data_IF_684011772954
#
_entry.id   IF_684011772954
#
_cell.length_a   1.000
_cell.length_b   1.000
_cell.length_c   1.000
_cell.angle_alpha   90.00
_cell.angle_beta   90.00
_cell.angle_gamma   90.00
#
_symmetry.space_group_name_H-M   'P 1'
#
loop_
_entity.id
_entity.type
_entity.pdbx_description
1 polymer ?
#
# COMPACT_ATOMS: atom_id res chain seq x y z
N UNK A 1 7.13 -10.08 46.08
CA UNK A 1 7.96 -9.31 45.16
C UNK A 1 8.11 -9.93 43.86
N UNK A 2 7.63 -8.29 42.88
CA UNK A 2 6.70 -8.58 41.82
C UNK A 2 7.60 -8.77 40.50
N UNK A 3 7.00 -9.17 39.61
CA UNK A 3 8.17 -9.64 38.30
C UNK A 3 7.66 -8.62 37.12
N UNK A 4 7.23 -7.18 37.61
CA UNK A 4 7.03 -6.28 36.78
C UNK A 4 7.89 -5.76 36.14
N UNK A 5 9.18 -5.84 36.72
CA UNK A 5 10.39 -4.52 36.63
C UNK A 5 11.37 -5.25 35.39
N UNK A 6 11.05 -6.68 34.52
CA UNK A 6 11.52 -6.73 33.60
C UNK A 6 10.96 -6.78 32.12
N UNK A 7 9.72 -6.31 32.42
CA UNK A 7 8.83 -6.28 30.80
C UNK A 7 9.38 -4.75 30.01
N UNK A 8 9.13 -3.52 31.77
CA UNK A 8 9.50 -2.31 31.43
C UNK A 8 11.18 -2.00 30.51
N UNK A 9 11.79 -2.49 31.41
CA UNK A 9 13.30 -2.13 30.96
C UNK A 9 13.89 -2.88 29.14
N UNK A 10 12.95 -3.98 28.92
CA UNK A 10 12.74 -4.21 27.38
C UNK A 10 12.53 -3.75 26.36
N UNK A 11 10.95 -3.39 26.54
CA UNK A 11 9.87 -2.21 26.05
C UNK A 11 10.82 -1.17 25.80
N UNK A 12 11.82 -0.36 26.42
CA UNK A 12 12.45 0.79 26.53
C UNK A 12 13.54 0.91 25.71
N UNK A 13 14.55 -0.11 25.97
CA UNK A 13 15.48 -0.43 25.04
C UNK A 13 15.01 -0.85 23.88
N UNK A 14 13.99 -1.32 23.60
CA UNK A 14 13.16 -1.73 21.92
C UNK A 14 13.09 -0.48 21.75
N UNK A 15 12.21 0.73 22.00
CA UNK A 15 11.76 1.88 21.93
C UNK A 15 13.32 2.44 21.08
N UNK A 16 14.31 2.66 22.49
CA UNK A 16 15.46 3.27 21.53
C UNK A 16 16.34 2.74 20.84
N UNK A 17 15.87 1.76 20.31
CA UNK A 17 16.61 0.61 19.42
C UNK A 17 16.05 1.26 18.08
N UNK A 18 14.35 1.50 18.31
CA UNK A 18 13.68 1.72 16.93
C UNK A 18 13.96 3.07 16.76
N UNK A 19 14.25 4.01 17.21
CA UNK A 19 14.71 5.39 17.53
C UNK A 19 16.19 5.12 16.94
N UNK A 20 16.66 4.58 17.17
CA UNK A 20 18.03 4.59 16.28
C UNK A 20 18.03 3.98 15.25
N UNK A 21 17.54 3.05 14.97
CA UNK A 21 17.37 2.64 13.33
C UNK A 21 16.21 3.45 12.42
N UNK A 22 15.52 4.30 13.20
CA UNK A 22 14.77 5.11 12.36
C UNK A 22 15.84 6.32 12.09
N UNK A 23 16.67 6.39 12.71
CA UNK A 23 17.01 7.85 12.55
C UNK A 23 18.67 7.30 11.52
N UNK A 24 18.76 6.04 11.29
CA UNK A 24 19.68 5.61 10.34
C UNK A 24 19.19 5.40 8.91
N UNK A 25 18.18 4.82 8.91
CA UNK A 25 16.93 4.88 7.74
C UNK A 25 16.62 6.35 7.34
N UNK A 26 16.44 7.43 7.99
CA UNK A 26 16.30 8.84 7.83
C UNK A 26 17.38 9.41 6.79
N UNK A 27 18.66 8.86 7.87
CA UNK A 27 20.11 9.55 7.17
C UNK A 27 20.18 9.14 5.67
N UNK A 28 19.88 8.20 5.43
CA UNK A 28 20.20 7.22 3.64
C UNK A 28 19.11 7.32 3.19
N UNK A 29 17.48 8.21 3.22
CA UNK A 29 16.52 8.55 2.90
C UNK A 29 16.52 8.60 1.31
N UNK A 30 17.52 9.61 0.95
CA UNK A 30 17.93 9.75 -0.75
C UNK A 30 18.24 8.93 -1.57
N UNK A 31 19.33 7.74 -0.89
CA UNK A 31 19.95 6.63 -1.64
C UNK A 31 18.96 5.36 -1.59
N UNK A 32 18.32 5.52 -0.18
CA UNK A 32 17.42 4.19 -0.25
C UNK A 32 15.92 4.48 -1.19
N UNK A 33 15.30 5.47 -1.15
CA UNK A 33 14.60 5.47 -2.12
C UNK A 33 14.94 5.96 -3.49
N UNK A 34 16.02 6.30 -3.58
CA UNK A 34 16.40 6.35 -5.06
C UNK A 34 16.71 4.30 -5.78
N UNK A 35 17.41 3.98 -5.01
CA UNK A 35 17.13 2.73 -4.94
C UNK A 35 16.09 1.67 -5.07
N UNK A 36 15.40 1.90 -4.47
CA UNK A 36 13.73 1.50 -3.80
C UNK A 36 13.05 1.91 -5.66
N UNK A 37 12.60 2.92 -5.81
CA UNK A 37 12.08 3.42 -7.25
C UNK A 37 13.04 2.88 -8.41
N UNK A 38 14.47 2.65 -8.63
CA UNK A 38 14.70 1.91 -9.21
C UNK A 38 14.56 0.35 -9.58
N UNK A 39 14.15 -0.64 -8.71
CA UNK A 39 13.81 -1.25 -8.29
C UNK A 39 12.45 -1.76 -8.80
N UNK A 40 11.62 -1.00 -8.82
CA UNK A 40 10.31 -0.92 -9.02
C UNK A 40 10.27 -0.77 -10.29
N UNK A 41 11.03 -0.18 -11.11
CA UNK A 41 11.01 0.38 -12.52
C UNK A 41 11.66 -0.90 -13.06
N UNK A 42 12.65 -1.63 -12.23
CA UNK A 42 13.43 -2.58 -13.26
C UNK A 42 12.44 -3.59 -12.97
N UNK A 43 11.40 -4.10 -11.91
CA UNK A 43 10.67 -5.05 -11.98
C UNK A 43 9.21 -5.07 -12.71
N UNK A 44 9.29 -3.78 -13.66
CA UNK A 44 8.09 -3.78 -14.57
C UNK A 44 7.09 -3.64 -13.23
N UNK A 45 6.92 -3.07 -11.85
CA UNK A 45 5.36 -2.56 -11.36
C UNK A 45 5.33 -1.25 -11.39
N UNK A 46 4.13 -0.72 -11.74
CA UNK A 46 3.60 0.31 -12.23
C UNK A 46 3.36 0.95 -13.27
N UNK A 47 3.87 -0.16 -14.31
CA UNK A 47 3.64 0.55 -15.66
C UNK A 47 2.95 1.71 -16.13
N UNK A 48 1.63 1.31 -16.17
CA UNK A 48 0.50 2.60 -15.90
C UNK A 48 0.94 4.07 -15.40
N UNK A 49 2.30 4.38 -14.33
CA UNK A 49 2.58 5.84 -13.90
C UNK A 49 4.04 5.64 -14.75
N UNK A 50 4.23 7.40 -14.87
CA UNK A 50 5.38 7.39 -15.17
C UNK A 50 6.52 7.51 -14.00
N UNK A 51 8.13 7.49 -14.45
CA UNK A 51 8.64 7.29 -13.86
C UNK A 51 9.01 8.62 -12.68
N UNK A 52 8.89 9.69 -12.72
CA UNK A 52 8.50 10.64 -11.94
C UNK A 52 7.17 10.63 -10.70
N UNK A 53 6.26 10.25 -11.42
CA UNK A 53 4.86 9.83 -10.44
C UNK A 53 5.56 8.78 -9.36
N UNK A 54 5.86 7.44 -10.38
CA UNK A 54 6.62 6.04 -9.39
C UNK A 54 7.73 7.17 -8.32
N UNK A 55 8.48 7.94 -8.71
CA UNK A 55 9.53 8.35 -7.97
C UNK A 55 8.98 9.73 -7.12
N UNK A 56 7.79 10.16 -7.26
CA UNK A 56 7.00 11.17 -6.28
C UNK A 56 6.03 10.15 -5.16
N UNK A 57 5.25 9.39 -5.41
CA UNK A 57 4.85 8.20 -4.82
C UNK A 57 5.59 7.21 -3.43
N UNK A 58 7.08 6.69 -4.24
CA UNK A 58 8.03 6.29 -3.53
C UNK A 58 8.42 6.98 -2.19
N UNK A 59 8.22 8.79 -2.58
CA UNK A 59 9.08 9.39 -1.51
C UNK A 59 8.29 9.44 -0.70
N UNK A 60 6.77 10.09 -0.85
CA UNK A 60 5.54 9.75 0.69
C UNK A 60 5.23 8.53 1.26
N UNK A 61 5.48 7.09 0.23
CA UNK A 61 5.04 6.11 0.67
C UNK A 61 6.43 5.53 1.60
N UNK A 62 7.38 5.79 1.34
CA UNK A 62 8.72 6.24 2.44
C UNK A 62 8.44 6.58 3.58
N UNK A 63 8.53 8.19 3.33
CA UNK A 63 8.24 8.56 4.49
C UNK A 63 6.84 8.29 5.57
N UNK A 64 5.85 8.01 5.04
CA UNK A 64 4.59 7.69 5.72
C UNK A 64 5.10 6.02 6.73
N UNK A 65 5.86 5.36 6.37
CA UNK A 65 6.74 4.13 6.40
C UNK A 65 7.67 4.30 7.54
N UNK A 66 8.43 5.51 7.36
CA UNK A 66 9.45 5.75 9.06
C UNK A 66 8.43 6.76 10.02
N UNK A 67 7.33 7.11 9.41
CA UNK A 67 6.50 7.59 10.48
C UNK A 67 5.80 6.86 11.21
N UNK A 68 5.33 5.63 10.77
CA UNK A 68 5.08 4.34 11.04
C UNK A 68 5.58 3.33 11.96
N UNK A 69 6.96 3.19 11.35
CA UNK A 69 7.77 2.53 12.22
C UNK A 69 8.16 3.11 13.38
N UNK A 70 8.07 5.11 13.97
CA UNK A 70 8.78 5.20 14.46
C UNK A 70 7.35 5.38 15.18
N UNK A 71 6.73 5.83 15.18
CA UNK A 71 5.20 6.08 16.14
C UNK A 71 4.65 4.94 16.74
N UNK A 72 4.45 3.74 15.50
CA UNK A 72 3.88 2.45 15.77
C UNK A 72 2.39 2.83 15.22
N UNK A 73 1.86 4.09 14.75
CA UNK A 73 0.56 4.31 14.36
C UNK A 73 1.00 4.27 12.94
N UNK A 74 -0.48 3.76 12.41
CA UNK A 74 0.14 3.09 10.90
C UNK A 74 -1.58 4.33 9.78
N UNK A 75 -1.99 5.32 10.68
CA UNK A 75 -2.99 5.59 10.12
C UNK A 75 -2.97 6.55 9.43
N UNK A 76 -1.92 7.52 9.16
CA UNK A 76 -1.22 8.07 7.99
C UNK A 76 -1.03 7.55 6.84
N UNK A 77 -0.15 6.38 7.23
CA UNK A 77 -0.12 5.26 6.17
C UNK A 77 -1.57 4.75 5.57
N UNK A 78 -1.97 4.13 6.18
CA UNK A 78 -3.35 3.94 5.52
C UNK A 78 -4.00 4.81 4.81
N UNK A 79 -4.54 6.11 5.19
CA UNK A 79 -5.21 7.14 4.47
C UNK A 79 -4.14 7.65 3.31
N UNK A 80 -3.20 7.41 3.05
CA UNK A 80 -2.18 7.55 2.29
C UNK A 80 -2.32 6.58 1.03
N UNK A 81 -2.42 5.61 1.60
CA UNK A 81 -2.69 3.95 0.90
C UNK A 81 -4.11 3.79 0.11
N UNK A 82 -5.06 5.01 0.86
CA UNK A 82 -6.60 4.52 0.54
C UNK A 82 -6.50 5.51 -0.79
N UNK A 83 -5.99 7.01 -0.86
CA UNK A 83 -5.72 8.00 -1.33
C UNK A 83 -4.88 7.60 -2.67
N UNK A 84 -3.76 6.92 -3.11
CA UNK A 84 -3.46 6.18 -3.47
C UNK A 84 -3.57 5.35 -4.44
N UNK A 85 -4.34 4.30 -3.60
CA UNK A 85 -5.66 3.04 -3.78
C UNK A 85 -6.59 3.15 -5.04
N UNK A 86 -7.08 4.35 -4.79
CA UNK A 86 -8.53 5.25 -5.67
C UNK A 86 -7.96 5.83 -7.27
N UNK A 87 -6.09 6.25 -7.06
CA UNK A 87 -5.67 6.53 -8.56
C UNK A 87 -5.07 5.28 -9.22
N UNK A 88 -4.86 4.22 -8.62
CA UNK A 88 -3.98 3.38 -9.21
C UNK A 88 -5.11 2.00 -9.67
N UNK A 89 -5.79 1.97 -9.11
CA UNK A 89 -6.97 0.92 -9.31
C UNK A 89 -7.57 1.13 -10.65
N UNK A 90 -8.51 2.12 -10.89
CA UNK A 90 -8.72 2.64 -11.89
C UNK A 90 -7.87 2.82 -13.52
N UNK A 91 -6.02 2.47 -12.96
CA UNK A 91 -5.12 2.69 -14.08
C UNK A 91 -4.93 0.83 -14.48
N UNK A 92 -5.65 -0.13 -13.61
CA UNK A 92 -5.18 -1.28 -13.88
C UNK A 92 -4.34 -2.19 -13.02
N UNK A 93 -3.93 -1.13 -11.73
CA UNK A 93 -2.65 -1.78 -11.45
C UNK A 93 -3.10 -2.82 -10.46
N UNK A 94 -2.82 -4.11 -10.45
CA UNK A 94 -2.85 -5.27 -9.57
C UNK A 94 -2.67 -5.09 -8.17
N UNK A 95 -2.90 -6.10 -7.13
CA UNK A 95 -2.61 -6.66 -6.09
C UNK A 95 -1.58 -7.11 -5.80
N UNK A 96 -1.04 -8.02 -6.80
CA UNK A 96 0.37 -8.60 -6.29
C UNK A 96 1.58 -7.50 -6.85
N UNK A 97 1.29 -6.30 -7.62
CA UNK A 97 2.25 -5.52 -7.78
C UNK A 97 2.14 -4.29 -6.60
N UNK A 98 0.99 -3.70 -6.30
CA UNK A 98 1.25 -3.55 -4.40
C UNK A 98 1.96 -3.97 -3.68
N UNK A 99 1.69 -5.23 -3.53
CA UNK A 99 2.27 -6.47 -2.71
C UNK A 99 3.39 -6.46 -2.77
N UNK A 100 4.15 -6.75 -4.15
CA UNK A 100 5.92 -6.06 -4.56
C UNK A 100 6.23 -5.15 -4.10
N UNK A 101 5.61 -4.03 -4.59
CA UNK A 101 6.37 -2.87 -4.19
C UNK A 101 6.89 -2.63 -2.53
N UNK A 102 5.52 -3.22 -1.97
CA UNK A 102 5.83 -3.00 -0.12
C UNK A 102 7.04 -4.03 -0.14
N UNK A 103 6.94 -4.97 -0.09
CA UNK A 103 8.30 -6.26 -0.46
C UNK A 103 9.67 -5.61 -0.67
N UNK A 104 9.88 -5.10 -1.90
CA UNK A 104 10.72 -4.26 -2.18
C UNK A 104 11.08 -3.44 -1.42
N UNK A 105 10.70 -2.73 -0.86
CA UNK A 105 11.13 -1.71 0.51
C UNK A 105 11.09 -1.98 1.66
N UNK A 106 10.70 -3.05 2.02
CA UNK A 106 10.94 -4.25 3.26
C UNK A 106 12.45 -4.84 2.62
N UNK A 107 12.74 -5.59 1.61
CA UNK A 107 14.44 -5.85 0.80
C UNK A 107 15.36 -4.72 1.86
N UNK A 108 15.18 -3.28 0.37
CA UNK A 108 16.33 -2.22 0.81
C UNK A 108 16.57 -2.00 2.04
N UNK A 109 15.26 -1.65 2.91
CA UNK A 109 15.41 -1.01 4.27
C UNK A 109 16.30 -2.01 5.27
N UNK A 110 15.78 -3.69 4.84
CA UNK A 110 16.51 -4.82 5.62
C UNK A 110 18.04 -4.71 5.41
N UNK A 111 18.29 -4.70 3.65
CA UNK A 111 19.89 -4.27 3.24
C UNK A 111 20.40 -3.30 4.18
N UNK A 112 20.01 -2.35 4.31
CA UNK A 112 20.46 -1.36 5.01
C UNK A 112 21.19 -1.37 6.73
N UNK A 113 19.77 -1.66 7.12
CA UNK A 113 19.95 -2.20 8.78
C UNK A 113 21.26 -3.49 8.50
N UNK A 114 21.09 -4.69 7.71
CA UNK A 114 22.25 -5.43 7.78
C UNK A 114 23.36 -4.61 7.61
N UNK A 115 23.84 -3.87 6.47
CA UNK A 115 24.97 -3.29 6.28
C UNK A 115 25.60 -2.44 7.50
N UNK A 116 24.65 -1.67 8.20
CA UNK A 116 25.27 -0.87 9.34
C UNK A 116 25.68 -1.57 10.76
N UNK A 117 24.72 -2.76 10.88
CA UNK A 117 24.94 -3.37 12.04
C UNK A 117 25.52 -4.96 12.44
N UNK A 118 25.61 -5.39 10.79
CA UNK A 118 26.54 -6.72 10.52
C UNK A 118 27.74 -6.96 11.30
N UNK A 119 28.53 -6.19 11.80
CA UNK A 119 29.91 -6.53 12.55
C UNK A 119 29.89 -6.89 14.23
N UNK A 120 27.96 -6.85 14.68
CA UNK A 120 27.85 -7.31 15.61
C UNK A 120 26.47 -7.71 15.56
N UNK A 121 26.39 -9.12 15.41
CA UNK A 121 25.64 -10.04 14.76
C UNK A 121 24.13 -10.07 16.47
N UNK A 122 24.93 -10.13 17.81
CA UNK A 122 23.52 -10.09 18.53
C UNK A 122 22.84 -8.45 18.43
N UNK A 123 23.86 -7.20 18.50
CA UNK A 123 22.82 -5.98 18.33
C UNK A 123 22.14 -6.28 16.69
N UNK A 124 22.44 -7.00 15.69
CA UNK A 124 21.80 -7.09 14.49
C UNK A 124 20.49 -8.18 14.70
N UNK A 125 20.26 -8.86 15.70
CA UNK A 125 19.41 -9.58 15.57
C UNK A 125 18.54 -8.67 16.59
N UNK A 126 18.92 -8.06 17.77
CA UNK A 126 17.87 -7.41 18.32
C UNK A 126 17.43 -6.18 17.50
N UNK A 127 18.03 -5.53 16.58
CA UNK A 127 17.44 -4.80 15.66
C UNK A 127 16.13 -5.02 14.66
N UNK A 128 16.89 -6.28 14.36
CA UNK A 128 15.91 -7.14 13.68
C UNK A 128 14.21 -7.44 13.93
N UNK A 129 14.78 -7.73 15.53
CA UNK A 129 13.65 -8.35 16.66
C UNK A 129 12.90 -6.85 16.52
N UNK A 130 13.32 -5.91 16.78
CA UNK A 130 12.10 -4.23 16.30
C UNK A 130 11.76 -4.20 15.46
N UNK A 131 12.44 -4.32 14.19
CA UNK A 131 12.10 -4.26 12.91
C UNK A 131 10.93 -4.94 12.65
N UNK A 132 11.21 -5.97 12.45
CA UNK A 132 10.69 -7.70 11.37
C UNK A 132 8.88 -7.36 12.14
N UNK A 133 8.27 -7.18 13.35
CA UNK A 133 6.90 -6.98 13.56
C UNK A 133 6.32 -6.18 13.27
N UNK A 134 6.90 -4.93 13.24
CA UNK A 134 6.46 -3.41 12.47
C UNK A 134 6.21 -3.24 11.31
N UNK A 135 7.23 -4.04 10.43
CA UNK A 135 7.33 -4.12 9.12
C UNK A 135 5.94 -4.93 8.51
N UNK A 136 6.55 -6.39 9.16
CA UNK A 136 5.25 -7.14 8.31
C UNK A 136 4.04 -6.53 8.81
N UNK A 137 3.19 -6.06 10.21
CA UNK A 137 1.99 -5.02 10.42
C UNK A 137 1.68 -3.98 9.12
N UNK A 138 2.83 -3.22 8.67
CA UNK A 138 2.69 -2.52 7.87
C UNK A 138 2.30 -3.22 6.88
N UNK A 139 2.55 -3.84 6.06
CA UNK A 139 2.65 -4.99 4.42
C UNK A 139 1.44 -5.26 4.35
N UNK A 140 0.58 -5.93 5.91
CA UNK A 140 -0.17 -7.11 5.72
C UNK A 140 -1.50 -5.80 6.01
N UNK A 141 -1.47 -4.58 7.00
CA UNK A 141 -2.34 -3.78 6.55
C UNK A 141 -2.42 -3.14 5.16
N UNK A 142 -0.99 -2.90 4.16
CA UNK A 142 -1.62 -2.20 3.53
C UNK A 142 -1.83 -3.03 2.36
N UNK A 143 -1.41 -4.13 2.17
CA UNK A 143 -2.38 -5.49 1.57
C UNK A 143 -3.75 -5.45 1.45
N UNK A 144 -4.03 -5.53 3.04
CA UNK A 144 -5.76 -5.93 3.26
C UNK A 144 -6.53 -4.40 2.75
N UNK A 145 -6.05 -3.37 2.65
CA UNK A 145 -6.32 -2.21 2.74
C UNK A 145 -6.70 -1.52 1.28
N UNK A 146 -5.57 -2.19 0.51
CA UNK A 146 -5.81 -2.06 -0.83
C UNK A 146 -6.77 -2.94 -1.27
N UNK A 147 -6.69 -4.25 -0.49
CA UNK A 147 -8.37 -5.45 -1.58
C UNK A 147 -9.53 -4.93 -1.11
N UNK A 148 -9.76 -4.13 0.29
CA UNK A 148 -10.98 -3.74 0.73
C UNK A 148 -11.48 -2.64 -0.50
N UNK A 149 -10.38 -1.95 -0.68
CA UNK A 149 -11.08 -0.57 -1.16
C UNK A 149 -10.76 -0.95 -3.06
N UNK A 150 -10.19 -1.82 -3.38
CA UNK A 150 -10.72 -3.02 -4.69
C UNK A 150 -11.93 -2.95 -4.56
N UNK A 151 -11.82 -3.84 -3.59
CA UNK A 151 -14.07 -4.41 -3.82
C UNK A 151 -14.67 -3.16 -3.32
N UNK A 152 -14.35 -2.17 -2.29
CA UNK A 152 -15.15 -1.20 -3.20
C UNK A 152 -15.75 -0.62 -4.10
N UNK A 153 -14.55 -0.24 -5.16
CA UNK A 153 -14.38 0.39 -6.66
C UNK A 153 -15.39 -0.63 -7.07
N UNK A 154 -15.11 -1.79 -7.01
CA UNK A 154 -15.77 -3.06 -8.04
C UNK A 154 -17.58 -2.84 -7.90
N UNK A 155 -17.82 -2.83 -6.71
CA UNK A 155 -19.16 -2.84 -5.97
C UNK A 155 -19.74 -1.26 -6.41
N UNK A 156 -19.25 -0.32 -5.98
CA UNK A 156 -19.79 0.75 -6.73
C UNK A 156 -20.12 1.06 -8.65
N UNK A 157 -18.90 0.50 -9.25
CA UNK A 157 -18.88 0.24 -10.59
C UNK A 157 -20.40 -0.62 -10.74
N UNK A 158 -20.66 -1.79 -10.13
CA UNK A 158 -21.20 -2.60 -10.50
C UNK A 158 -22.86 -1.79 -9.98
N UNK A 159 -22.73 -0.92 -8.91
CA UNK A 159 -24.15 -0.59 -8.60
C UNK A 159 -24.86 0.82 -10.06
N UNK A 160 -23.35 1.19 -10.70
CA UNK A 160 -23.75 2.40 -11.42
C UNK A 160 -24.06 1.63 -12.82
N UNK A 161 -23.67 0.50 -12.74
CA UNK A 161 -24.07 -0.24 -14.22
C UNK A 161 -25.74 -0.53 -14.10
N UNK A 162 -26.32 -1.00 -12.72
CA UNK A 162 -27.52 -1.64 -12.40
C UNK A 162 -28.03 -0.34 -12.91
N UNK A 163 -28.16 1.15 -11.83
CA UNK A 163 -28.60 2.35 -12.43
C UNK A 163 -28.34 2.37 -13.99
N UNK A 164 -27.55 2.57 -15.10
CA UNK A 164 -27.70 2.89 -16.06
C UNK A 164 -28.11 1.55 -16.86
N UNK A 165 -28.37 0.66 -16.46
CA UNK A 165 -28.91 -0.65 -16.90
C UNK A 165 -30.93 -0.25 -16.95
N UNK A 166 -31.10 0.41 -18.24
CA UNK A 166 -33.28 -0.33 -17.84
C UNK A 166 -33.37 -1.09 -17.59
N UNK A 167 -33.61 -1.47 -16.28
CA UNK A 167 -34.62 -2.73 -15.82
C UNK A 167 -35.21 -3.04 -17.37
N UNK A 168 -35.08 -4.81 -18.01
CA UNK A 168 -36.19 -5.23 -18.74
C UNK A 168 -37.16 -5.48 -17.43
N UNK A 169 -38.29 -4.88 -17.41
CA UNK A 169 -39.04 -5.81 -16.78
C UNK A 169 -40.24 -6.65 -17.40
N UNK A 170 -40.38 -7.91 -17.15
CA UNK A 170 -40.92 -8.96 -17.78
C UNK A 170 -42.82 -8.54 -17.27
N UNK A 171 -43.31 -7.76 -18.96
CA UNK A 171 -44.90 -7.69 -18.15
C UNK A 171 -45.50 -8.85 -18.39
N UNK A 172 -45.36 -10.31 -19.51
CA UNK A 172 -45.57 -11.82 -19.05
C UNK A 172 -44.98 -12.43 -20.07
N UNK A 173 -45.55 -13.63 -19.37
CA UNK A 173 -44.40 -14.61 -20.34
C UNK A 173 -44.21 -14.24 -22.14
N UNK A 174 -43.59 -14.45 -22.43
CA UNK A 174 -43.26 -14.07 -23.92
C UNK A 174 -43.52 -12.24 -24.55
N UNK A 175 -43.50 -11.93 -23.63
CA UNK A 175 -43.72 -10.39 -24.07
C UNK A 175 -42.33 -9.92 -23.37
N UNK A 176 -40.84 -8.92 -23.83
CA UNK A 176 -40.10 -7.78 -23.30
C UNK A 176 -40.18 -6.59 -24.19
N UNK A 177 -40.18 -5.30 -23.57
CA UNK A 177 -40.06 -4.02 -23.95
C UNK A 177 -38.86 -3.71 -23.40
N UNK A 178 -38.07 -3.36 -25.16
CA UNK A 178 -36.80 -2.59 -25.17
C UNK A 178 -37.04 -1.37 -25.75
N UNK A 179 -36.47 -0.39 -24.46
CA UNK A 179 -36.78 1.06 -24.85
C UNK A 179 -35.67 1.27 -25.94
N UNK A 180 -36.02 1.87 -26.99
CA UNK A 180 -35.11 1.92 -27.77
C UNK A 180 -34.31 3.84 -27.67
N UNK A 181 -33.39 3.97 -27.42
CA UNK A 181 -32.96 5.12 -27.16
C UNK A 181 -32.06 5.64 -28.68
N UNK A 182 -33.00 6.35 -29.31
CA UNK A 182 -32.23 7.18 -30.24
C UNK A 182 -32.87 8.20 -30.72
N UNK A 183 -32.56 9.62 -31.20
CA UNK A 183 -33.45 10.51 -32.40
C UNK A 183 -34.13 9.69 -33.36
N UNK A 184 -35.28 9.66 -32.95
CA UNK A 184 -36.06 9.18 -34.09
C UNK A 184 -35.99 10.13 -35.57
N UNK A 185 -35.38 10.16 -36.19
CA UNK A 185 -35.01 10.76 -37.78
C UNK A 185 -36.21 10.40 -38.36
N UNK A 186 -37.69 11.76 -38.22
CA UNK A 186 -38.79 11.35 -39.41
C UNK A 186 -38.60 11.07 -40.48
N UNK A 187 -37.77 11.58 -40.81
CA UNK A 187 -37.59 10.95 -42.61
C UNK A 187 -37.51 9.78 -43.20
N UNK A 188 -37.55 8.44 -42.05
CA UNK A 188 -37.68 7.01 -42.54
C UNK A 188 -38.89 6.14 -41.61
N UNK A 189 -39.58 6.84 -41.45
CA UNK A 189 -41.09 5.97 -40.86
C UNK A 189 -41.82 6.25 -42.13
#
# INVERSE_FOLDING_TARGET
>A
MSPVVTHLGRDESTITLLRELVAHLRQNRTQLREEWARLITEAKLLTAMSSEEVFAEATAVYDNYLEALETGSIEALEAYARNLSERIIPRGVETDEVVGIVLLLRDVLARSLFAKYRQNFDLLNRVLDAYEPAANRIAITVAVGFVQERERVIRQQQEAIRELSTPVLPVRERLLILPIIGIIDPQRA
#
